data_IF_768714731059
#
_entry.id   IF_768714731059
#
_cell.length_a   1.000
_cell.length_b   1.000
_cell.length_c   1.000
_cell.angle_alpha   90.00
_cell.angle_beta   90.00
_cell.angle_gamma   90.00
#
_symmetry.space_group_name_H-M   'P 1'
#
loop_
_entity.id
_entity.type
_entity.pdbx_description
1 polymer ?
#
# COMPACT_ATOMS: atom_id res chain seq x y z
N UNK A 1 -16.66 11.54 22.40
CA UNK A 1 -15.97 10.86 22.86
C UNK A 1 -14.86 11.52 21.48
N UNK A 2 -13.83 12.36 21.30
CA UNK A 2 -13.14 12.85 20.24
C UNK A 2 -12.23 12.35 19.46
N UNK A 3 -12.45 12.58 18.22
CA UNK A 3 -11.85 11.81 17.03
C UNK A 3 -10.28 11.93 17.01
N UNK A 4 -9.34 12.80 17.81
CA UNK A 4 -8.07 12.87 18.21
C UNK A 4 -8.10 12.21 18.99
N UNK A 5 -8.72 11.65 20.35
CA UNK A 5 -7.93 10.74 21.10
C UNK A 5 -8.26 9.17 20.66
N UNK A 6 -8.66 8.81 19.66
CA UNK A 6 -8.81 7.83 18.55
C UNK A 6 -7.14 7.30 17.98
N UNK A 7 -7.41 8.18 17.36
CA UNK A 7 -5.96 7.87 16.25
C UNK A 7 -4.25 7.95 17.25
N UNK A 8 -4.47 8.62 18.48
CA UNK A 8 -3.07 7.99 19.65
C UNK A 8 -3.64 6.74 19.92
N UNK A 9 -4.69 6.32 20.21
CA UNK A 9 -5.26 4.98 20.85
C UNK A 9 -4.50 3.77 19.54
N UNK A 10 -4.64 3.99 18.47
CA UNK A 10 -3.98 2.99 17.35
C UNK A 10 -2.67 3.21 17.58
N UNK A 11 -2.02 4.25 17.76
CA UNK A 11 -0.81 4.46 17.75
C UNK A 11 -0.13 3.90 18.46
N UNK A 12 -0.48 3.43 19.49
CA UNK A 12 0.12 2.49 20.84
C UNK A 12 -0.50 1.16 20.67
N UNK A 13 -0.89 0.98 19.73
CA UNK A 13 -0.90 -1.02 19.18
C UNK A 13 -0.13 -1.53 18.67
N UNK A 14 0.02 -3.06 19.10
CA UNK A 14 0.95 -3.41 18.31
C UNK A 14 0.38 -3.25 16.66
N UNK A 15 1.60 -3.40 15.68
CA UNK A 15 1.51 -3.35 14.39
C UNK A 15 0.59 -4.13 14.00
N UNK A 16 0.85 -5.51 14.39
CA UNK A 16 -0.29 -6.82 13.93
C UNK A 16 -1.78 -6.58 14.15
N UNK A 17 -2.04 -5.29 14.67
CA UNK A 17 -3.61 -5.09 15.35
C UNK A 17 -4.22 -3.49 14.45
N UNK A 18 -3.06 -2.64 14.25
CA UNK A 18 -3.00 -1.63 13.56
C UNK A 18 -4.25 -1.27 12.52
N UNK A 19 -5.26 -0.78 12.49
CA UNK A 19 -6.70 -0.58 12.16
C UNK A 19 -6.09 0.55 10.66
N UNK A 20 -4.73 0.30 10.06
CA UNK A 20 -4.31 0.98 8.61
C UNK A 20 -5.20 2.17 7.61
N UNK A 21 -6.09 1.10 7.21
CA UNK A 21 -7.27 1.86 6.30
C UNK A 21 -8.26 2.83 7.10
N UNK A 22 -8.26 2.55 8.60
CA UNK A 22 -9.00 3.31 9.25
C UNK A 22 -8.26 4.20 9.37
N UNK A 23 -7.19 4.28 9.85
CA UNK A 23 -6.53 5.41 10.74
C UNK A 23 -6.09 6.29 9.42
N UNK A 24 -6.20 5.92 7.93
CA UNK A 24 -5.41 6.79 7.12
C UNK A 24 -7.18 7.43 6.56
N UNK A 25 -8.14 7.30 6.91
CA UNK A 25 -9.35 7.60 6.43
C UNK A 25 -9.96 8.48 7.44
N UNK A 26 -9.54 8.34 8.93
CA UNK A 26 -9.47 9.42 9.66
C UNK A 26 -8.97 10.43 10.00
N UNK A 27 -7.74 10.15 9.00
CA UNK A 27 -6.83 11.30 8.50
C UNK A 27 -7.72 12.33 7.33
N UNK A 28 -7.74 11.60 6.60
CA UNK A 28 -9.02 12.43 5.43
C UNK A 28 -9.79 12.97 6.11
N UNK A 29 -10.69 12.71 6.95
CA UNK A 29 -11.48 13.29 7.54
C UNK A 29 -10.99 14.92 8.04
N UNK A 30 -9.82 15.01 8.17
CA UNK A 30 -9.67 16.07 8.82
C UNK A 30 -9.73 17.74 8.13
N UNK A 31 -9.74 17.20 6.37
CA UNK A 31 -9.75 17.93 5.39
C UNK A 31 -11.32 17.51 4.66
N UNK A 32 -11.90 16.36 4.92
CA UNK A 32 -13.08 16.01 4.26
C UNK A 32 -13.89 15.34 5.08
N UNK A 33 -14.54 16.84 6.17
CA UNK A 33 -15.48 15.82 7.20
C UNK A 33 -16.48 15.24 7.09
N UNK A 34 -16.71 15.21 5.95
CA UNK A 34 -18.88 14.60 5.49
C UNK A 34 -18.11 13.12 5.25
N UNK A 35 -17.08 12.36 4.75
CA UNK A 35 -16.71 10.89 4.59
C UNK A 35 -17.00 10.46 5.94
N UNK A 36 -17.72 9.08 4.88
CA UNK A 36 -18.23 7.75 5.67
C UNK A 36 -17.13 7.18 6.00
N UNK A 37 -16.65 6.72 7.02
CA UNK A 37 -15.12 6.00 6.80
C UNK A 37 -15.70 4.63 6.61
N UNK A 38 -16.66 4.36 7.36
CA UNK A 38 -17.40 2.34 7.42
C UNK A 38 -17.30 2.49 6.23
N UNK A 39 -18.14 3.16 4.61
CA UNK A 39 -18.45 3.46 3.22
C UNK A 39 -16.94 2.68 2.94
N UNK A 40 -15.87 3.54 2.75
CA UNK A 40 -14.67 3.19 2.16
C UNK A 40 -14.08 2.08 2.69
N UNK A 41 -14.33 1.88 4.33
CA UNK A 41 -13.84 0.15 4.49
C UNK A 41 -14.62 -0.91 3.70
N UNK A 42 -15.74 -0.78 3.60
CA UNK A 42 -16.84 -1.72 3.70
C UNK A 42 -16.55 -1.55 1.58
N UNK A 43 -15.64 -0.80 1.10
CA UNK A 43 -14.77 -0.40 -0.84
C UNK A 43 -14.18 -1.64 -0.85
N UNK A 44 -12.91 -1.53 0.25
CA UNK A 44 -12.06 -2.15 0.40
C UNK A 44 -12.42 -3.74 0.19
N UNK A 45 -13.17 -4.01 1.64
CA UNK A 45 -13.77 -5.23 1.63
C UNK A 45 -14.72 -6.40 0.67
N UNK A 46 -15.05 -5.15 0.01
CA UNK A 46 -15.85 -5.39 -1.54
C UNK A 46 -14.64 -6.27 -2.20
N UNK A 47 -13.71 -4.96 -2.91
CA UNK A 47 -12.76 -5.37 -3.66
C UNK A 47 -12.09 -6.74 -3.23
N UNK A 48 -11.78 -7.20 -1.58
CA UNK A 48 -11.21 -8.64 -1.76
C UNK A 48 -11.83 -9.52 -1.63
N UNK A 49 -13.54 -9.50 -1.39
CA UNK A 49 -14.52 -10.43 -1.87
C UNK A 49 -14.40 -10.78 -3.41
N UNK A 50 -14.62 -9.88 -4.38
CA UNK A 50 -14.01 -9.79 -5.60
C UNK A 50 -13.23 -10.51 -5.86
N UNK A 51 -12.13 -10.17 -5.73
CA UNK A 51 -10.66 -11.20 -6.10
C UNK A 51 -10.96 -12.93 -5.58
N UNK A 52 -11.47 -13.13 -4.15
CA UNK A 52 -11.57 -14.02 -3.74
C UNK A 52 -12.52 -15.18 -4.22
N UNK A 53 -13.52 -14.62 -4.74
CA UNK A 53 -13.77 -14.88 -5.75
C UNK A 53 -13.69 -16.03 -7.24
N UNK A 54 -12.92 -15.24 -7.50
CA UNK A 54 -11.74 -15.65 -8.70
C UNK A 54 -11.06 -16.28 -8.01
N UNK A 55 -10.60 -16.90 -6.86
CA UNK A 55 -9.19 -17.80 -6.94
C UNK A 55 -9.79 -19.38 -7.01
N UNK A 56 -8.76 -19.92 -7.16
CA UNK A 56 -8.98 -21.22 -6.85
C UNK A 56 -9.23 -21.92 -4.95
N UNK A 57 -9.94 -23.26 -5.08
CA UNK A 57 -9.80 -23.21 -3.70
C UNK A 57 -8.39 -23.52 -2.80
N UNK A 58 -7.48 -23.29 -3.47
CA UNK A 58 -6.17 -24.08 -2.50
C UNK A 58 -5.20 -22.87 -3.59
N UNK A 59 -5.60 -21.49 -3.59
CA UNK A 59 -4.82 -20.40 -4.28
C UNK A 59 -3.46 -20.61 -3.40
N UNK A 60 -2.39 -20.46 -3.97
CA UNK A 60 -1.04 -20.04 -3.24
C UNK A 60 -0.79 -18.57 -3.37
N UNK A 61 -0.06 -17.96 -2.65
CA UNK A 61 0.44 -16.66 -2.23
C UNK A 61 0.58 -15.83 -3.47
N UNK A 62 1.36 -16.32 -4.58
CA UNK A 62 1.43 -15.86 -5.60
C UNK A 62 0.10 -15.64 -6.88
N UNK A 63 -0.86 -16.68 -6.52
CA UNK A 63 -2.08 -16.94 -7.34
C UNK A 63 -2.78 -15.59 -6.96
N UNK A 64 -2.49 -15.56 -5.11
CA UNK A 64 -3.47 -14.43 -4.91
C UNK A 64 -2.47 -12.81 -5.23
N UNK A 65 -1.71 -12.42 -5.29
CA UNK A 65 -0.84 -11.41 -5.98
C UNK A 65 -1.11 -11.37 -6.78
N UNK A 66 -1.07 -12.13 -7.95
CA UNK A 66 -1.52 -11.93 -9.31
C UNK A 66 -2.73 -11.68 -9.62
N UNK A 67 -3.83 -12.22 -9.25
CA UNK A 67 -5.41 -11.66 -8.75
C UNK A 67 -5.59 -10.20 -8.59
N UNK A 68 -4.59 -10.06 -6.97
CA UNK A 68 -5.01 -8.73 -6.23
C UNK A 68 -3.87 -7.65 -7.43
N UNK A 69 -2.60 -7.72 -8.49
CA UNK A 69 -2.45 -7.12 -8.93
C UNK A 69 -2.78 -6.84 -10.46
N UNK A 70 -4.01 -8.16 -10.83
CA UNK A 70 -5.51 -7.78 -11.73
C UNK A 70 -5.95 -7.14 -11.89
N UNK A 71 -7.03 -7.11 -10.50
CA UNK A 71 -8.50 -6.79 -9.94
C UNK A 71 -7.97 -4.57 -9.56
N UNK A 72 -6.66 -4.39 -9.17
CA UNK A 72 -6.24 -3.53 -9.17
C UNK A 72 -5.79 -2.44 -10.04
N UNK A 73 -4.93 -3.42 -10.76
CA UNK A 73 -4.19 -2.47 -11.65
C UNK A 73 -5.40 -2.26 -12.89
N UNK A 74 -5.24 -3.63 -13.52
CA UNK A 74 -5.86 -3.78 -15.24
C UNK A 74 -7.64 -3.52 -14.85
N UNK A 75 -8.45 -4.19 -14.15
CA UNK A 75 -9.99 -4.38 -13.73
C UNK A 75 -10.22 -2.67 -13.00
N UNK A 76 -9.94 -2.56 -12.42
CA UNK A 76 -10.20 -1.11 -11.49
C UNK A 76 -8.98 0.26 -12.14
N UNK A 77 -8.10 0.18 -12.79
CA UNK A 77 -7.35 1.27 -13.09
C UNK A 77 -6.56 1.80 -11.92
N UNK A 78 -6.29 1.50 -10.77
CA UNK A 78 -5.27 2.09 -9.76
C UNK A 78 -4.13 2.54 -10.61
N UNK A 79 -3.76 3.81 -10.61
CA UNK A 79 -1.85 3.82 -10.79
C UNK A 79 -1.45 5.30 -9.99
N UNK A 80 -0.39 5.33 -10.46
CA UNK A 80 0.68 6.29 -9.74
C UNK A 80 -0.05 7.63 -10.62
N UNK A 81 0.17 9.11 -9.86
CA UNK A 81 -0.15 10.09 -10.50
C UNK A 81 1.20 11.08 -11.02
N UNK A 82 1.81 10.63 -11.96
CA UNK A 82 3.32 10.94 -12.28
C UNK A 82 3.07 12.60 -13.14
N UNK A 83 1.96 12.70 -13.85
CA UNK A 83 1.87 14.06 -14.24
C UNK A 83 1.35 15.02 -13.17
N UNK A 84 0.98 14.42 -12.06
CA UNK A 84 0.65 15.74 -11.32
C UNK A 84 1.35 14.95 -9.65
N UNK A 85 2.14 14.88 -9.33
CA UNK A 85 2.62 14.13 -8.25
C UNK A 85 2.01 14.61 -6.95
N UNK A 86 2.26 16.28 -6.81
CA UNK A 86 2.33 16.83 -6.05
C UNK A 86 1.33 17.34 -5.25
N UNK A 87 -0.15 17.06 -6.25
CA UNK A 87 -1.49 16.94 -5.94
C UNK A 87 -1.72 16.45 -4.78
N UNK A 88 -2.45 17.26 -3.48
CA UNK A 88 -2.22 17.12 -2.07
C UNK A 88 -3.88 16.12 -2.15
N UNK A 89 -4.24 15.72 -3.08
CA UNK A 89 -5.83 15.09 -3.07
C UNK A 89 -4.83 13.47 -3.43
N UNK A 90 -3.93 13.50 -4.13
CA UNK A 90 -2.73 11.97 -3.73
C UNK A 90 -2.82 11.31 -2.34
N UNK A 91 -2.70 12.12 -1.59
CA UNK A 91 -2.68 11.39 -0.37
C UNK A 91 -3.34 10.91 0.55
N UNK A 92 -4.97 11.47 0.32
CA UNK A 92 -6.12 11.20 0.77
C UNK A 92 -6.99 9.87 0.59
N UNK A 93 -6.71 8.58 1.69
CA UNK A 93 -7.21 7.27 1.16
C UNK A 93 -8.34 7.71 0.33
N UNK A 94 -9.66 8.12 0.94
CA UNK A 94 -11.34 8.47 0.48
C UNK A 94 -10.86 9.28 -1.17
N UNK A 95 -10.39 9.89 -1.05
CA UNK A 95 -9.97 10.46 -2.92
C UNK A 95 -9.13 10.11 -3.62
N UNK A 96 -8.12 8.77 -3.33
CA UNK A 96 -7.62 7.80 -4.10
C UNK A 96 -8.43 6.84 -4.47
N UNK A 97 -9.47 5.95 -3.73
CA UNK A 97 -10.16 5.31 -3.90
C UNK A 97 -10.95 5.52 -4.96
N UNK A 98 -11.80 7.20 -5.08
CA UNK A 98 -12.72 7.65 -5.53
C UNK A 98 -12.21 7.94 -7.44
N UNK A 99 -10.74 8.56 -7.39
CA UNK A 99 -9.94 8.93 -8.72
C UNK A 99 -9.36 7.74 -8.93
N UNK A 100 -8.50 6.70 -8.24
CA UNK A 100 -7.75 5.84 -8.81
C UNK A 100 -6.69 6.03 -8.48
N UNK A 101 -6.18 7.41 -8.56
CA UNK A 101 -4.89 8.05 -8.52
C UNK A 101 -4.42 8.60 -7.39
N UNK A 102 -3.44 8.27 -6.77
CA UNK A 102 -2.39 8.10 -5.66
C UNK A 102 -0.87 8.78 -5.77
N UNK A 103 -0.23 8.63 -4.86
CA UNK A 103 0.87 8.79 -4.23
C UNK A 103 1.30 6.92 -3.28
N UNK A 104 2.87 6.61 -3.92
CA UNK A 104 3.62 5.81 -3.82
C UNK A 104 2.74 5.27 -1.82
N UNK A 105 2.71 6.08 -1.20
CA UNK A 105 2.84 5.37 -0.23
C UNK A 105 0.97 4.87 0.25
N UNK A 106 0.14 5.94 -0.52
CA UNK A 106 -1.43 6.06 -0.41
C UNK A 106 -2.03 4.17 -0.83
N UNK A 107 -1.18 4.32 -2.42
CA UNK A 107 -1.68 3.09 -2.80
C UNK A 107 -0.85 2.09 -2.48
N UNK A 108 -0.05 1.95 -1.95
CA UNK A 108 0.53 0.87 -0.75
C UNK A 108 -0.34 0.43 0.15
N UNK A 109 -1.04 1.72 0.88
CA UNK A 109 -2.09 0.97 1.81
C UNK A 109 -3.27 0.50 1.53
N UNK A 110 -3.76 0.66 0.60
CA UNK A 110 -5.02 0.09 -0.29
C UNK A 110 -4.34 -1.20 -0.81
N UNK A 111 -3.21 -1.25 -1.18
CA UNK A 111 -2.44 -2.53 -1.32
C UNK A 111 -2.39 -3.94 -0.74
N UNK A 112 -1.89 -3.07 0.67
CA UNK A 112 -1.39 -4.54 1.74
C UNK A 112 -3.14 -4.46 2.26
N UNK A 113 -3.88 -3.53 2.67
CA UNK A 113 -5.03 -3.71 2.97
C UNK A 113 -6.06 -4.85 2.40
N UNK A 114 -6.19 -4.78 1.19
CA UNK A 114 -6.67 -5.65 0.46
C UNK A 114 -5.81 -7.10 0.58
N UNK A 115 -4.52 -7.18 0.37
CA UNK A 115 -3.88 -8.15 0.81
C UNK A 115 -4.20 -9.04 1.87
N UNK A 116 -4.41 -7.98 3.16
CA UNK A 116 -4.41 -9.10 4.28
C UNK A 116 -5.88 -9.56 4.19
N UNK A 117 -6.86 -8.87 4.13
CA UNK A 117 -8.59 -9.50 3.94
C UNK A 117 -8.13 -10.82 3.07
N UNK A 118 -7.22 -10.77 1.98
CA UNK A 118 -6.47 -12.13 1.48
C UNK A 118 -5.98 -13.18 1.55
N UNK A 119 -5.28 -13.32 3.06
CA UNK A 119 -4.76 -13.91 3.99
C UNK A 119 -3.09 -13.91 3.23
N UNK A 120 -2.96 -12.98 2.44
CA UNK A 120 -1.91 -12.68 2.04
C UNK A 120 -0.61 -11.74 2.62
N UNK A 121 0.26 -12.53 3.30
CA UNK A 121 1.30 -12.02 4.40
C UNK A 121 2.19 -10.39 3.78
N UNK A 122 1.57 -9.45 2.86
CA UNK A 122 1.99 -8.62 2.67
C UNK A 122 2.63 -7.38 3.67
N UNK A 123 4.07 -7.12 3.52
CA UNK A 123 4.47 -5.84 4.42
C UNK A 123 5.37 -4.32 3.66
N UNK A 124 4.65 -3.43 4.41
CA UNK A 124 5.38 -1.90 3.73
C UNK A 124 6.85 -2.34 3.68
N UNK A 125 7.23 -1.28 3.41
CA UNK A 125 8.82 -1.11 3.26
C UNK A 125 8.92 0.44 3.16
N UNK A 126 9.15 1.14 4.07
CA UNK A 126 9.91 2.79 3.47
C UNK A 126 11.12 2.63 3.20
N UNK A 127 10.95 2.97 1.74
CA UNK A 127 12.09 3.22 0.68
C UNK A 127 12.69 4.89 0.46
N UNK A 128 13.59 5.16 0.43
CA UNK A 128 13.82 6.68 0.21
C UNK A 128 12.95 7.51 -0.98
N UNK A 129 12.55 7.91 -0.33
CA UNK A 129 11.54 8.99 -1.39
C UNK A 129 10.23 8.57 -2.25
N UNK A 130 9.82 7.30 -1.74
CA UNK A 130 9.20 6.54 -2.45
C UNK A 130 8.15 5.08 -0.95
N UNK A 131 7.50 4.09 -1.29
CA UNK A 131 6.63 3.33 -0.63
C UNK A 131 6.85 1.87 -1.44
N UNK A 132 7.21 1.32 -0.53
CA UNK A 132 7.00 -0.18 -1.72
C UNK A 132 6.45 -1.15 -0.67
N UNK A 133 6.51 -2.71 -1.08
CA UNK A 133 5.45 -3.62 -0.40
C UNK A 133 6.26 -4.65 -0.63
N UNK A 134 6.53 -5.59 0.39
CA UNK A 134 6.95 -6.85 0.04
C UNK A 134 6.03 -8.92 0.55
N UNK A 135 6.30 -9.30 -0.23
CA UNK A 135 5.98 -10.66 0.07
C UNK A 135 6.80 -11.67 0.85
N UNK A 136 7.31 -11.85 2.00
CA UNK A 136 7.96 -13.09 1.85
C UNK A 136 7.51 -14.43 1.48
N UNK A 137 8.75 -14.65 1.07
CA UNK A 137 8.86 -16.07 0.61
C UNK A 137 9.75 -17.44 0.72
N UNK A 138 9.82 -18.49 0.89
CA UNK A 138 10.60 -19.70 1.23
C UNK A 138 12.26 -18.91 1.66
N UNK A 139 12.56 -18.80 0.17
CA UNK A 139 14.16 -18.16 -0.31
C UNK A 139 14.13 -16.65 -0.31
N UNK A 140 13.30 -15.54 0.33
CA UNK A 140 13.57 -14.57 0.36
C UNK A 140 12.56 -13.24 0.21
N UNK A 141 12.02 -12.78 -0.59
CA UNK A 141 11.44 -11.64 -0.60
C UNK A 141 10.76 -11.02 -2.13
N UNK A 142 9.84 -10.98 -2.51
CA UNK A 142 9.01 -10.55 -3.75
C UNK A 142 9.17 -9.09 -3.41
N UNK A 143 9.31 -7.75 -3.79
CA UNK A 143 9.72 -7.03 -3.58
C UNK A 143 8.76 -6.14 -4.92
N UNK A 144 7.71 -5.22 -4.73
CA UNK A 144 6.67 -5.13 -5.32
C UNK A 144 6.52 -3.48 -4.52
N UNK A 145 6.04 -2.92 -6.16
CA UNK A 145 5.81 -1.51 -5.98
C UNK A 145 4.68 -0.93 -6.73
N UNK A 146 3.05 -0.68 -5.74
CA UNK A 146 1.78 -0.28 -6.15
C UNK A 146 1.76 0.69 -6.79
N UNK A 147 2.70 1.76 -6.78
CA UNK A 147 2.66 2.95 -7.95
C UNK A 147 2.94 3.05 -9.22
N UNK A 148 3.88 2.01 -9.66
CA UNK A 148 3.93 1.87 -10.92
C UNK A 148 3.16 0.32 -11.08
N UNK A 149 2.00 0.09 -10.96
CA UNK A 149 1.08 -1.03 -11.17
C UNK A 149 1.58 -1.87 -10.82
N UNK A 150 2.02 -2.39 -9.58
CA UNK A 150 2.73 -3.80 -9.08
C UNK A 150 3.90 -4.49 -9.73
N UNK A 151 4.70 -4.03 -10.30
CA UNK A 151 5.87 -4.03 -10.81
C UNK A 151 6.71 -4.90 -10.07
N UNK A 152 7.50 -6.12 -10.84
CA UNK A 152 8.17 -6.72 -9.03
C UNK A 152 9.80 -5.80 -9.87
N UNK A 153 10.16 -5.37 -8.44
CA UNK A 153 11.43 -5.35 -8.40
C UNK A 153 12.11 -5.87 -8.30
N UNK A 154 13.99 -6.09 -9.07
CA UNK A 154 15.08 -6.69 -8.55
C UNK A 154 16.39 -5.80 -7.55
N UNK A 155 17.13 -6.52 -7.10
CA UNK A 155 18.41 -6.08 -6.15
C UNK A 155 18.53 -4.27 -7.47
N UNK A 156 19.00 -5.08 -8.36
CA UNK A 156 19.49 -4.12 -9.63
C UNK A 156 18.32 -2.65 -9.97
N UNK A 157 17.51 -2.78 -9.92
CA UNK A 157 16.28 -2.25 -9.58
C UNK A 157 16.21 -0.89 -8.53
N UNK A 158 16.18 -1.78 -7.26
CA UNK A 158 16.50 -1.18 -5.77
C UNK A 158 17.75 -0.10 -5.80
N UNK A 159 18.73 -1.25 -5.95
CA UNK A 159 20.46 -0.08 -6.10
C UNK A 159 19.92 0.86 -6.91
N UNK A 160 19.62 1.17 -8.36
CA UNK A 160 19.45 2.27 -9.29
C UNK A 160 18.73 3.09 -8.69
N UNK A 161 17.53 2.90 -8.41
CA UNK A 161 16.58 3.84 -7.46
C UNK A 161 17.18 4.72 -6.32
N UNK A 162 18.07 4.12 -5.25
CA UNK A 162 18.49 4.81 -4.65
C UNK A 162 19.94 5.27 -4.69
N UNK A 163 20.88 5.03 -6.19
CA UNK A 163 21.78 5.85 -7.06
C UNK A 163 20.92 7.30 -7.22
N UNK A 164 19.76 7.09 -8.25
CA UNK A 164 19.34 8.01 -9.49
C UNK A 164 18.81 9.42 -7.72
N UNK A 165 18.91 9.15 -6.24
CA UNK A 165 18.17 9.79 -5.60
C UNK A 165 19.81 10.29 -4.66
N UNK A 166 20.42 9.67 -4.67
CA UNK A 166 22.03 10.16 -4.11
C UNK A 166 22.87 10.91 -5.10
N UNK A 167 22.14 11.19 -6.20
CA UNK A 167 23.02 12.70 -6.96
C UNK A 167 22.24 14.09 -5.88
N UNK A 168 21.55 13.80 -4.67
CA UNK A 168 20.74 14.71 -3.78
C UNK A 168 21.47 14.61 -2.70
N UNK A 169 21.79 13.30 -1.87
CA UNK A 169 22.51 12.72 -0.58
C UNK A 169 22.28 11.15 -0.42
N UNK A 170 22.79 10.71 -0.82
CA UNK A 170 23.55 9.33 0.32
C UNK A 170 24.58 8.53 0.10
N UNK A 171 25.57 8.82 0.94
CA UNK A 171 26.60 7.72 1.39
C UNK A 171 25.76 6.95 2.68
N UNK A 172 25.74 5.76 2.21
CA UNK A 172 25.75 4.63 3.41
C UNK A 172 23.86 4.20 3.53
N UNK A 173 22.97 4.16 2.69
CA UNK A 173 21.85 3.31 2.67
C UNK A 173 22.20 1.77 2.25
N UNK A 174 21.66 1.02 2.88
CA UNK A 174 21.78 -0.43 3.28
C UNK A 174 20.68 -1.09 3.00
N UNK A 175 20.47 -1.43 1.58
CA UNK A 175 19.31 -2.32 1.13
C UNK A 175 18.71 -3.58 2.13
N UNK A 176 19.70 -4.19 2.13
CA UNK A 176 19.29 -5.40 3.54
C UNK A 176 18.91 -4.92 4.41
N UNK A 177 18.99 -3.83 4.76
CA UNK A 177 18.40 -3.23 6.39
C UNK A 177 17.25 -2.70 5.98
N UNK A 178 16.90 -1.92 4.90
CA UNK A 178 15.91 -1.61 4.40
C UNK A 178 14.48 -2.82 4.24
N UNK A 179 15.10 -3.58 3.69
CA UNK A 179 14.16 -4.46 3.09
C UNK A 179 13.99 -5.68 4.69
N UNK A 180 14.63 -5.68 5.58
CA UNK A 180 14.54 -6.61 6.58
C UNK A 180 14.31 -5.51 7.94
N UNK A 181 13.87 -4.57 7.90
CA UNK A 181 12.97 -3.92 8.96
C UNK A 181 11.72 -4.20 8.79
N UNK A 182 10.88 -4.95 10.06
CA UNK A 182 9.56 -5.08 10.29
C UNK A 182 9.55 -4.97 11.76
#
# INVERSE_FOLDING_TARGET
MTEQNLFARYAQQDEAVFPLARAALLFARSEYPDISVDDYLARLDTIAVDIHSQLPPQASDLDKLRALNNCLFRQRGFRGNESDYYDPRNSYLNIVLDRKLGLPITLSIIYLEIAWRLQLPLQGIGFPGHFLVKLPVEDGMIVIDPFFEGITLDEDDLCKRIKSLANQASKGIDIIRLLSAT
#
